data_IF_498756344147
#
_entry.id   IF_498756344147
#
_cell.length_a   1.000
_cell.length_b   1.000
_cell.length_c   1.000
_cell.angle_alpha   90.00
_cell.angle_beta   90.00
_cell.angle_gamma   90.00
#
_symmetry.space_group_name_H-M   'P 1'
#
loop_
_entity.id
_entity.type
_entity.pdbx_description
1 polymer ?
#
# COMPACT_ATOMS: atom_id res chain seq x y z
N UNK A 1 -20.49 -0.92 13.75
CA UNK A 1 -19.88 -1.94 12.39
C UNK A 1 -19.08 -2.64 12.89
N UNK A 2 -18.78 -4.03 12.65
CA UNK A 2 -17.55 -4.72 13.22
C UNK A 2 -16.46 -4.04 12.24
N UNK A 3 -15.00 -4.22 12.73
CA UNK A 3 -13.89 -3.94 12.25
C UNK A 3 -13.13 -4.90 11.47
N UNK A 4 -13.00 -4.27 10.55
CA UNK A 4 -12.13 -4.91 9.47
C UNK A 4 -11.03 -5.59 10.35
N UNK A 5 -10.73 -7.42 9.92
CA UNK A 5 -9.38 -7.56 10.63
C UNK A 5 -8.50 -7.09 9.87
N UNK A 6 -7.23 -6.64 10.76
CA UNK A 6 -6.14 -6.24 9.79
C UNK A 6 -5.56 -7.36 9.42
N UNK A 7 -5.01 -7.04 8.04
CA UNK A 7 -3.87 -8.34 7.56
C UNK A 7 -2.96 -7.54 6.75
N UNK A 8 -1.55 -8.63 6.87
CA UNK A 8 -0.51 -8.18 6.04
C UNK A 8 -0.11 -9.43 5.48
N UNK A 9 0.04 -9.22 4.06
CA UNK A 9 0.70 -10.21 3.18
C UNK A 9 -0.13 -11.47 3.22
N UNK A 10 0.19 -12.41 3.58
CA UNK A 10 -0.98 -13.83 3.86
C UNK A 10 -1.23 -13.84 5.42
N UNK A 11 -1.41 -12.78 6.00
CA UNK A 11 -1.15 -13.20 7.55
C UNK A 11 -2.88 -12.07 7.86
N UNK A 12 -3.69 -12.50 8.82
CA UNK A 12 -4.97 -12.05 9.11
C UNK A 12 -5.20 -11.95 10.76
N UNK A 13 -4.88 -10.95 11.36
CA UNK A 13 -5.34 -10.89 12.94
C UNK A 13 -6.53 -11.52 13.29
N UNK A 14 -6.13 -12.73 14.25
CA UNK A 14 -7.67 -13.24 14.72
C UNK A 14 -8.17 -12.34 15.50
N UNK A 15 -7.41 -10.87 16.28
CA UNK A 15 -8.15 -10.13 16.82
C UNK A 15 -6.99 -8.54 16.51
N UNK A 16 -8.04 -7.69 15.81
CA UNK A 16 -7.11 -6.58 15.91
C UNK A 16 -6.59 -6.15 16.87
N UNK A 17 -5.06 -5.28 16.88
CA UNK A 17 -4.33 -4.77 17.63
C UNK A 17 -5.04 -4.15 18.41
N UNK A 18 -4.93 -4.26 19.96
CA UNK A 18 -5.47 -3.56 21.05
C UNK A 18 -5.29 -1.83 20.93
N UNK A 19 -3.86 -1.12 20.22
CA UNK A 19 -3.79 -0.01 20.24
C UNK A 19 -2.82 -0.02 19.05
N UNK A 20 -2.72 1.00 18.77
CA UNK A 20 -2.25 1.52 16.97
C UNK A 20 -2.08 3.09 17.27
N UNK A 21 -0.69 3.31 16.47
CA UNK A 21 -0.45 5.35 16.15
C UNK A 21 -0.06 4.84 14.56
N UNK A 22 -0.48 6.08 13.96
CA UNK A 22 0.14 5.94 12.58
C UNK A 22 0.64 7.75 12.82
N UNK A 23 2.10 7.53 12.69
CA UNK A 23 2.58 9.22 12.62
C UNK A 23 3.54 9.66 10.83
N UNK A 24 2.34 11.10 10.75
CA UNK A 24 2.70 11.50 9.66
C UNK A 24 3.48 13.09 9.51
N UNK A 25 4.91 12.42 9.23
CA UNK A 25 5.44 13.30 9.10
C UNK A 25 6.02 14.32 7.72
N UNK A 26 6.56 15.52 7.72
CA UNK A 26 6.86 16.78 6.78
C UNK A 26 8.67 16.58 7.09
N UNK A 27 9.03 16.18 6.21
CA UNK A 27 10.41 16.85 6.02
C UNK A 27 11.02 18.68 5.82
N UNK A 28 11.00 19.52 6.79
CA UNK A 28 11.52 20.79 6.90
C UNK A 28 12.80 21.12 6.92
N UNK A 29 13.31 22.12 5.69
CA UNK A 29 14.54 22.46 6.37
C UNK A 29 14.43 24.03 6.78
N UNK A 30 15.48 24.41 7.89
CA UNK A 30 15.26 25.82 8.25
C UNK A 30 16.30 26.69 7.56
N UNK A 31 16.11 27.56 6.98
CA UNK A 31 16.84 28.29 6.46
C UNK A 31 17.31 29.82 7.47
N UNK A 32 18.85 30.09 7.86
CA UNK A 32 18.52 31.66 8.76
C UNK A 32 19.24 32.49 7.70
N UNK A 33 18.62 33.00 7.19
CA UNK A 33 18.77 34.59 6.44
C UNK A 33 19.33 35.45 7.71
N UNK A 34 20.78 36.38 6.85
CA UNK A 34 21.17 37.54 7.93
C UNK A 34 20.36 38.53 7.71
N UNK A 35 20.16 38.87 9.18
CA UNK A 35 19.16 39.92 9.36
C UNK A 35 17.79 39.99 8.80
N UNK A 36 17.07 38.66 8.62
CA UNK A 36 16.10 38.36 8.56
C UNK A 36 15.34 37.29 9.34
N UNK A 37 14.09 37.07 9.11
CA UNK A 37 13.43 35.85 9.26
C UNK A 37 13.80 34.62 9.21
N UNK A 38 13.72 33.63 9.43
CA UNK A 38 13.91 31.83 9.13
C UNK A 38 13.11 31.85 7.28
N UNK A 39 13.80 31.13 6.43
CA UNK A 39 13.16 30.78 5.61
C UNK A 39 13.30 29.10 5.83
N UNK A 40 11.75 28.58 5.74
CA UNK A 40 11.39 27.30 5.80
C UNK A 40 11.03 26.21 4.31
N UNK A 41 11.98 25.60 3.93
CA UNK A 41 11.70 24.83 2.84
C UNK A 41 11.33 23.44 3.14
N UNK A 42 10.30 23.33 2.57
CA UNK A 42 9.30 21.81 2.55
C UNK A 42 10.09 20.92 1.64
N UNK A 43 10.62 19.86 2.33
CA UNK A 43 11.54 18.64 1.70
C UNK A 43 10.21 17.79 0.91
N UNK A 44 9.17 17.81 1.68
CA UNK A 44 8.56 16.59 1.30
C UNK A 44 8.23 15.67 2.42
N UNK A 45 7.24 14.71 1.75
CA UNK A 45 6.63 13.64 2.96
C UNK A 45 7.74 12.70 3.13
N UNK A 46 7.76 12.69 4.57
CA UNK A 46 8.39 11.31 5.33
C UNK A 46 7.54 9.84 5.17
N UNK A 47 8.31 8.71 4.93
CA UNK A 47 7.54 7.51 5.53
C UNK A 47 6.26 7.75 6.61
N UNK A 48 5.40 6.85 6.25
CA UNK A 48 4.85 6.70 7.55
C UNK A 48 5.01 5.76 8.38
N UNK A 49 4.95 5.92 9.30
CA UNK A 49 5.07 4.77 10.65
C UNK A 49 4.34 4.55 10.98
N UNK A 50 4.10 2.88 11.24
CA UNK A 50 2.69 2.36 11.56
C UNK A 50 2.82 1.27 12.89
N UNK A 51 2.54 2.02 14.76
CA UNK A 51 3.10 1.11 15.56
C UNK A 51 1.95 0.68 16.06
N UNK A 52 2.19 -0.45 16.47
CA UNK A 52 0.80 -1.04 17.59
C UNK A 52 1.30 -1.96 18.74
N UNK A 53 0.42 -2.19 19.33
CA UNK A 53 0.04 -3.12 20.65
C UNK A 53 -0.60 -4.32 20.52
N UNK A 54 -0.43 -5.59 20.46
CA UNK A 54 -1.69 -6.85 20.41
C UNK A 54 -1.32 -7.62 21.87
N UNK A 55 -2.03 -8.37 21.93
CA UNK A 55 -1.88 -9.58 22.42
C UNK A 55 -2.89 -10.60 21.91
N UNK A 56 -2.38 -11.80 22.10
CA UNK A 56 -3.24 -13.15 21.81
C UNK A 56 -3.33 -14.03 23.22
N UNK A 57 -4.62 -14.35 23.06
CA UNK A 57 -5.15 -15.15 24.38
C UNK A 57 -5.82 -16.33 24.18
N UNK A 58 -5.39 -17.58 25.05
CA UNK A 58 -5.51 -18.89 24.86
C UNK A 58 -4.06 -20.13 25.04
N UNK A 59 -4.87 -21.01 24.66
CA UNK A 59 -3.56 -22.36 24.66
C UNK A 59 -2.79 -22.41 22.94
N UNK A 60 -3.22 -21.72 22.28
CA UNK A 60 -2.80 -21.01 20.69
C UNK A 60 -1.94 -19.84 20.54
N UNK A 61 -1.97 -18.88 21.80
CA UNK A 61 -1.33 -17.70 21.95
C UNK A 61 0.03 -17.85 21.57
N UNK A 62 1.00 -18.49 21.35
CA UNK A 62 2.51 -18.45 21.27
C UNK A 62 2.16 -19.07 19.45
N UNK A 63 1.52 -19.80 19.07
CA UNK A 63 1.43 -20.85 17.97
C UNK A 63 1.12 -19.39 16.94
N UNK A 64 -0.15 -18.59 17.60
CA UNK A 64 -0.15 -17.43 16.82
C UNK A 64 0.52 -16.43 16.68
N UNK A 65 1.72 -15.84 17.37
CA UNK A 65 2.41 -15.33 17.81
C UNK A 65 3.70 -15.72 16.71
N UNK A 66 3.94 -17.05 16.75
CA UNK A 66 5.14 -18.21 15.95
C UNK A 66 4.77 -17.76 14.32
N UNK A 67 3.04 -17.56 14.27
CA UNK A 67 2.63 -17.36 12.52
C UNK A 67 3.22 -15.67 12.06
N UNK A 68 2.85 -15.09 12.98
CA UNK A 68 3.30 -13.47 13.13
C UNK A 68 4.24 -13.28 12.76
N UNK A 69 5.30 -14.16 13.43
CA UNK A 69 6.73 -14.26 13.28
C UNK A 69 7.60 -14.51 12.09
N UNK A 70 6.75 -15.83 11.45
CA UNK A 70 7.58 -16.35 10.41
C UNK A 70 6.74 -15.37 9.06
N UNK A 71 6.03 -14.14 9.17
CA UNK A 71 5.36 -13.24 8.25
C UNK A 71 6.58 -11.83 8.39
N UNK A 72 6.82 -12.03 9.47
CA UNK A 72 8.00 -11.04 10.06
C UNK A 72 9.08 -11.17 9.28
N UNK A 73 9.57 -12.45 9.17
CA UNK A 73 10.86 -13.10 8.73
C UNK A 73 11.02 -13.03 6.78
N UNK A 74 9.57 -12.94 6.28
CA UNK A 74 8.77 -13.09 4.81
C UNK A 74 9.51 -11.65 4.40
N UNK A 75 10.57 -11.56 3.36
CA UNK A 75 11.69 -10.58 2.93
C UNK A 75 10.36 -9.68 2.14
N UNK A 76 10.79 -8.24 2.05
CA UNK A 76 9.94 -7.63 1.11
C UNK A 76 8.53 -6.91 1.64
N UNK A 77 8.43 -5.61 0.31
CA UNK A 77 7.10 -5.21 1.47
C UNK A 77 5.75 -5.86 1.14
N UNK A 78 4.88 -5.61 1.88
CA UNK A 78 3.53 -6.54 1.50
C UNK A 78 2.13 -5.35 1.63
N UNK A 79 1.06 -5.66 1.21
CA UNK A 79 -0.26 -5.15 1.63
C UNK A 79 -0.62 -5.16 3.35
N UNK A 80 -0.43 -4.14 4.11
CA UNK A 80 -1.09 -4.10 4.89
C UNK A 80 -2.42 -3.23 4.79
N UNK A 81 -3.36 -3.68 5.65
CA UNK A 81 -4.74 -3.32 5.45
C UNK A 81 -5.10 -3.22 7.12
N UNK A 82 -5.54 -2.08 7.77
CA UNK A 82 -5.84 -1.41 8.81
C UNK A 82 -7.24 -1.68 8.77
N UNK A 83 -7.65 -1.72 9.82
CA UNK A 83 -9.00 -2.32 10.37
C UNK A 83 -9.87 -0.43 10.02
N UNK A 84 -9.31 0.43 10.32
CA UNK A 84 -10.34 1.82 10.15
C UNK A 84 -9.97 2.54 9.33
N UNK A 85 -8.11 2.55 8.90
CA UNK A 85 -7.43 3.52 7.62
C UNK A 85 -7.37 2.77 6.22
N UNK A 86 -6.50 3.56 5.88
CA UNK A 86 -6.40 3.29 4.10
C UNK A 86 -5.36 2.02 4.53
N UNK A 87 -5.44 1.01 3.42
CA UNK A 87 -4.08 0.48 3.02
C UNK A 87 -3.44 0.64 2.83
N UNK A 88 -1.81 0.61 2.97
CA UNK A 88 -0.58 0.32 2.68
C UNK A 88 0.34 -0.65 2.17
N UNK A 89 1.02 0.12 1.09
CA UNK A 89 2.23 -1.29 0.92
C UNK A 89 3.14 -0.46 1.79
N UNK A 90 3.66 -1.51 3.12
CA UNK A 90 4.72 -1.18 4.01
C UNK A 90 5.47 -2.68 3.92
N UNK A 91 6.64 -2.21 4.73
CA UNK A 91 7.89 -2.82 5.43
C UNK A 91 7.66 -3.09 6.83
N UNK A 92 7.55 -4.87 7.31
CA UNK A 92 7.07 -5.02 8.44
C UNK A 92 8.93 -5.14 9.28
N UNK A 93 8.99 -3.61 9.87
CA UNK A 93 10.58 -3.29 10.86
C UNK A 93 10.82 -3.82 11.93
N UNK A 94 9.57 -4.04 12.66
CA UNK A 94 9.91 -4.61 14.11
C UNK A 94 8.86 -5.24 14.72
N UNK A 95 9.36 -6.47 14.74
CA UNK A 95 8.28 -7.20 15.98
C UNK A 95 9.03 -7.39 17.19
N UNK A 96 8.33 -7.39 18.51
CA UNK A 96 8.72 -7.61 19.34
C UNK A 96 7.65 -8.17 20.83
N UNK A 97 8.71 -9.55 21.68
CA UNK A 97 7.58 -9.65 22.38
C UNK A 97 7.70 -9.08 23.46
N UNK A 98 7.27 -8.92 24.91
CA UNK A 98 7.17 -8.32 25.80
C UNK A 98 6.55 -8.55 26.68
N UNK A 99 6.42 -9.82 27.94
CA UNK A 99 5.76 -9.92 28.79
C UNK A 99 6.80 -10.65 29.74
N UNK A 100 5.93 -11.10 30.85
CA UNK A 100 6.84 -12.29 31.71
C UNK A 100 5.85 -13.82 31.11
N UNK A 101 6.96 -14.84 31.11
CA UNK A 101 6.68 -16.09 30.56
C UNK A 101 5.23 -16.38 30.88
N UNK A 102 3.75 -16.67 30.54
CA UNK A 102 2.31 -17.22 31.03
C UNK A 102 2.50 -18.35 29.63
N UNK A 103 1.95 -19.88 29.83
CA UNK A 103 1.33 -19.91 28.58
C UNK A 103 0.69 -20.08 27.55
N UNK A 104 -0.54 -19.41 27.83
CA UNK A 104 -2.05 -19.00 27.49
C UNK A 104 -2.25 -17.56 27.03
N UNK A 105 -0.84 -16.79 26.99
CA UNK A 105 -0.74 -15.26 26.86
C UNK A 105 0.70 -15.01 26.32
N UNK A 106 0.68 -13.60 25.11
CA UNK A 106 1.62 -13.16 24.61
C UNK A 106 0.96 -11.83 24.17
N UNK A 107 2.14 -10.97 24.92
CA UNK A 107 1.55 -9.41 24.45
C UNK A 107 3.00 -9.08 23.18
N UNK A 108 2.73 -8.12 22.55
CA UNK A 108 3.51 -8.32 21.51
C UNK A 108 3.60 -6.52 20.39
N UNK A 109 4.52 -6.14 20.41
CA UNK A 109 3.91 -4.79 20.06
C UNK A 109 4.93 -4.98 18.09
N UNK A 110 4.24 -4.08 17.43
CA UNK A 110 5.00 -4.16 16.20
C UNK A 110 5.42 -2.69 15.58
N UNK A 111 6.23 -2.39 14.51
CA UNK A 111 6.33 -1.33 13.53
C UNK A 111 6.06 -1.77 12.13
N UNK A 112 5.36 -1.06 11.04
CA UNK A 112 5.40 -1.22 9.95
C UNK A 112 5.96 0.55 9.40
N UNK A 113 6.61 -0.12 8.22
CA UNK A 113 7.21 1.45 7.84
C UNK A 113 6.54 1.92 6.22
N UNK A 114 5.94 2.51 5.49
CA UNK A 114 5.30 2.45 4.41
C UNK A 114 6.09 2.68 3.60
N UNK A 115 5.92 1.73 2.45
CA UNK A 115 6.83 2.10 1.16
C UNK A 115 6.25 3.40 0.07
N UNK A 116 7.30 4.05 0.13
CA UNK A 116 6.45 5.07 -0.88
C UNK A 116 6.81 4.86 -2.23
N UNK A 117 7.54 4.03 -2.39
CA UNK A 117 8.32 3.85 -4.22
C UNK A 117 6.32 3.67 -4.83
N UNK A 118 5.56 3.24 -4.32
CA UNK A 118 4.35 3.42 -5.17
C UNK A 118 3.09 4.56 -4.90
N UNK A 119 3.26 5.79 -4.23
CA UNK A 119 2.08 6.45 -4.06
C UNK A 119 2.18 7.22 -4.70
N UNK A 120 1.04 7.07 -5.29
CA UNK A 120 0.18 8.76 -6.26
C UNK A 120 -0.84 8.98 -5.17
N UNK A 121 -0.48 10.35 -5.16
CA UNK A 121 -0.77 11.60 -3.89
C UNK A 121 -2.19 11.18 -3.72
N UNK A 122 -2.87 10.12 -4.06
CA UNK A 122 -4.18 10.85 -2.82
C UNK A 122 -4.30 9.76 -2.33
N UNK A 123 -5.26 10.41 -1.30
CA UNK A 123 -5.92 10.08 0.05
C UNK A 123 -7.15 9.30 -0.57
N UNK A 124 -7.47 8.42 -0.47
CA UNK A 124 -8.27 7.43 -0.37
C UNK A 124 -9.08 7.17 0.93
N UNK A 125 -9.91 6.87 0.99
CA UNK A 125 -11.00 6.78 2.29
C UNK A 125 -11.54 5.75 1.66
N UNK A 126 -11.66 4.50 2.59
CA UNK A 126 -12.26 3.37 2.38
C UNK A 126 -13.37 3.60 2.77
N UNK A 127 -14.87 3.70 2.13
CA UNK A 127 -16.18 3.23 2.55
C UNK A 127 -16.03 1.98 2.72
N UNK A 128 -16.87 1.19 3.65
CA UNK A 128 -16.99 0.03 4.01
C UNK A 128 -17.04 -1.01 2.71
N UNK A 129 -16.14 -2.03 1.57
CA UNK A 129 -16.30 -2.34 1.31
C UNK A 129 -18.31 -3.26 1.04
N UNK A 130 -18.78 -2.67 0.28
CA UNK A 130 -19.84 -3.90 -0.30
C UNK A 130 -18.35 -4.97 -1.43
N UNK A 131 -18.61 -6.08 -0.91
CA UNK A 131 -18.24 -7.37 -1.99
C UNK A 131 -19.13 -7.12 -3.23
N UNK A 132 -18.25 -5.99 -3.97
CA UNK A 132 -19.04 -6.20 -5.65
C UNK A 132 -18.11 -7.72 -6.18
N UNK A 133 -18.79 -8.15 -6.89
CA UNK A 133 -17.55 -9.46 -7.43
C UNK A 133 -17.07 -8.70 -8.74
N UNK A 134 -15.70 -9.67 -8.64
CA UNK A 134 -15.12 -9.70 -9.63
C UNK A 134 -15.69 -8.83 -11.46
N UNK A 135 -15.29 -8.54 -12.00
CA UNK A 135 -15.19 -8.63 -13.29
C UNK A 135 -15.43 -7.25 -13.56
N UNK A 136 -14.84 -6.25 -14.58
CA UNK A 136 -15.24 -5.43 -15.24
C UNK A 136 -14.02 -4.61 -16.09
N UNK A 137 -13.36 -5.61 -16.74
CA UNK A 137 -13.11 -5.39 -18.04
C UNK A 137 -14.15 -4.68 -18.79
N UNK A 138 -14.19 -2.95 -18.81
CA UNK A 138 -14.59 -2.08 -19.10
C UNK A 138 -14.50 -2.79 -21.27
N UNK A 139 -15.15 -3.60 -22.09
CA UNK A 139 -15.06 -3.79 -22.90
C UNK A 139 -16.04 -3.01 -23.80
N UNK A 140 -15.88 -1.62 -23.76
CA UNK A 140 -16.90 -0.64 -24.85
C UNK A 140 -15.60 -0.48 -25.72
N UNK A 141 -16.13 -1.49 -26.89
CA UNK A 141 -15.54 -1.48 -28.11
C UNK A 141 -14.39 -0.61 -28.48
N UNK A 142 -13.22 -2.21 -28.38
CA UNK A 142 -11.71 -1.96 -28.92
C UNK A 142 -11.17 -1.14 -29.03
N UNK A 143 -10.89 -0.27 -27.79
CA UNK A 143 -10.53 1.19 -27.20
C UNK A 143 -10.07 0.84 -25.70
N UNK A 144 -9.03 0.98 -25.04
CA UNK A 144 -7.99 1.21 -23.94
C UNK A 144 -8.17 2.78 -23.57
N UNK A 145 -8.65 3.05 -22.66
CA UNK A 145 -8.71 4.54 -22.09
C UNK A 145 -7.38 4.71 -21.05
N UNK A 146 -6.29 5.77 -21.96
CA UNK A 146 -5.15 5.52 -20.59
C UNK A 146 -5.49 6.08 -19.38
N UNK A 147 -4.96 5.84 -17.95
CA UNK A 147 -4.70 5.84 -17.21
C UNK A 147 -3.20 6.56 -16.76
N UNK A 148 -3.79 6.72 -15.30
CA UNK A 148 -2.53 7.56 -14.57
C UNK A 148 -1.33 6.23 -14.45
N UNK A 149 -0.15 6.02 -14.52
CA UNK A 149 0.47 5.03 -14.94
C UNK A 149 0.41 3.98 -15.73
N UNK A 150 0.01 3.98 -16.60
CA UNK A 150 -0.23 3.25 -17.91
C UNK A 150 0.81 3.63 -18.43
N UNK A 151 1.32 2.58 -19.36
CA UNK A 151 2.44 2.58 -20.40
C UNK A 151 1.93 1.77 -21.57
N UNK A 152 2.38 2.46 -22.84
CA UNK A 152 2.02 1.50 -23.94
C UNK A 152 2.55 0.12 -23.75
N UNK A 153 3.68 -0.31 -23.29
CA UNK A 153 4.04 -1.73 -23.02
C UNK A 153 3.05 -2.47 -21.73
N UNK A 154 2.60 -1.64 -20.92
CA UNK A 154 1.62 -2.08 -20.04
C UNK A 154 0.34 -2.36 -20.76
N UNK A 155 -0.57 -1.55 -21.62
CA UNK A 155 -1.69 -1.71 -22.33
C UNK A 155 -1.31 -2.68 -23.22
N UNK A 156 -0.28 -2.99 -23.98
CA UNK A 156 -0.37 -4.53 -24.51
C UNK A 156 -0.28 -5.45 -24.33
N UNK A 157 0.63 -5.42 -22.99
CA UNK A 157 0.86 -6.89 -22.05
C UNK A 157 -0.43 -7.19 -21.80
N UNK A 158 -1.36 -6.58 -21.41
CA UNK A 158 -3.03 -6.54 -20.57
C UNK A 158 -3.61 -7.48 -21.26
N UNK A 159 -3.90 -7.24 -22.49
CA UNK A 159 -4.32 -7.56 -23.99
C UNK A 159 -3.86 -8.25 -25.06
N UNK A 160 -2.80 -8.80 -24.35
CA UNK A 160 -1.93 -9.90 -24.82
C UNK A 160 -1.66 -9.56 -26.40
N UNK A 161 -1.54 -8.31 -26.56
CA UNK A 161 -0.62 -7.59 -28.18
C UNK A 161 0.72 -7.75 -27.90
N UNK A 162 1.72 -7.59 -28.90
CA UNK A 162 2.93 -7.22 -29.39
C UNK A 162 2.95 -5.50 -29.19
N UNK A 163 4.15 -5.27 -28.63
CA UNK A 163 4.04 -3.68 -29.05
C UNK A 163 3.94 -3.38 -30.56
N UNK A 164 4.47 -3.69 -31.45
CA UNK A 164 4.61 -3.73 -32.48
C UNK A 164 2.75 -3.92 -33.47
N UNK A 165 1.71 -4.78 -33.00
CA UNK A 165 1.05 -4.61 -33.06
C UNK A 165 -0.03 -3.85 -32.27
N UNK A 166 -0.06 -3.20 -31.46
CA UNK A 166 -0.30 -2.30 -30.47
C UNK A 166 -0.26 -0.91 -31.15
N UNK A 167 1.28 -0.46 -31.99
CA UNK A 167 1.51 0.50 -32.17
C UNK A 167 1.05 0.40 -34.00
N UNK A 168 0.93 -0.85 -35.20
CA UNK A 168 0.00 -0.60 -35.80
C UNK A 168 -1.30 0.13 -36.07
N UNK A 169 -1.76 -0.51 -34.76
CA UNK A 169 -3.34 -0.40 -34.61
C UNK A 169 -3.52 1.22 -33.97
N UNK A 170 -2.67 2.15 -33.77
CA UNK A 170 -2.63 3.42 -33.31
C UNK A 170 -1.69 4.15 -33.91
N UNK A 171 -1.66 4.00 -35.27
CA UNK A 171 -0.88 5.18 -35.96
C UNK A 171 -0.76 6.63 -35.61
N UNK A 172 -1.77 6.72 -34.91
CA UNK A 172 -1.98 8.35 -34.34
C UNK A 172 -0.88 8.53 -33.55
N UNK A 173 -0.65 7.51 -32.15
CA UNK A 173 0.62 7.49 -31.31
C UNK A 173 1.99 7.56 -31.80
N UNK A 174 2.59 8.77 -32.23
CA UNK A 174 4.18 8.88 -32.54
C UNK A 174 4.70 8.44 -31.99
N UNK A 175 5.10 8.06 -30.71
CA UNK A 175 5.54 7.99 -29.65
C UNK A 175 5.01 6.60 -28.42
N UNK A 176 4.86 5.59 -28.37
CA UNK A 176 4.88 5.19 -27.96
C UNK A 176 5.27 4.92 -26.30
N UNK A 177 6.47 5.65 -25.91
CA UNK A 177 6.64 6.22 -24.61
C UNK A 177 6.01 7.65 -23.92
N UNK A 178 5.10 7.81 -24.73
CA UNK A 178 4.80 9.18 -24.40
C UNK A 178 2.93 9.55 -24.73
N UNK A 179 2.14 8.44 -23.90
CA UNK A 179 1.15 8.79 -24.29
C UNK A 179 0.35 9.28 -23.12
N UNK A 180 -0.48 10.05 -23.32
CA UNK A 180 -1.45 11.10 -22.07
C UNK A 180 -2.55 9.93 -21.28
N UNK A 181 -2.74 10.59 -20.52
CA UNK A 181 -3.95 10.11 -19.45
C UNK A 181 -4.91 10.38 -20.35
N UNK A 182 -6.16 9.78 -20.76
CA UNK A 182 -7.54 10.12 -21.31
C UNK A 182 -7.35 9.63 -22.67
N UNK A 183 -6.32 9.84 -23.60
CA UNK A 183 -5.88 9.22 -24.47
C UNK A 183 -6.65 7.47 -25.04
N UNK A 184 -7.24 7.29 -25.95
CA UNK A 184 -7.41 6.23 -26.62
C UNK A 184 -6.81 5.45 -27.02
N UNK A 185 -6.43 4.31 -26.58
CA UNK A 185 -5.64 3.47 -27.59
C UNK A 185 -6.16 1.96 -28.13
N UNK A 186 -6.26 2.30 -29.11
CA UNK A 186 -7.21 0.82 -30.00
C UNK A 186 -6.01 -0.65 -29.77
N UNK A 187 -7.11 -1.10 -29.26
CA UNK A 187 -6.86 -2.39 -28.95
C UNK A 187 -7.50 -4.09 -29.73
N UNK A 188 -8.70 -3.57 -30.65
CA UNK A 188 -9.07 -4.31 -31.64
C UNK A 188 -9.15 -3.79 -32.98
#
# INVERSE_FOLDING_TARGET
MPLTPMRYKSYTWPHNPRVYSIDYERKMAVHKVPFGLYHLQDLGRTRRVMEGEGEFVGADAYSQFGQLANVFYDSGPGLLVHPLWQTASAYFVALRLEQEPRPDYVRYSFTFWEDVSYYSGEVRTFAPAQETAAGGSGVGGGYHLVRQGDTFWSIARQYGLSLEELAAKNPQIRNPNLIRVGEKVKIA
#
